data_IF_908930811126
#
_entry.id   IF_908930811126
#
_cell.length_a   1.000
_cell.length_b   1.000
_cell.length_c   1.000
_cell.angle_alpha   90.00
_cell.angle_beta   90.00
_cell.angle_gamma   90.00
#
_symmetry.space_group_name_H-M   'P 1'
#
loop_
_entity.id
_entity.type
_entity.pdbx_description
1 polymer ?
#
# COMPACT_ATOMS: atom_id res chain seq x y z
N UNK A 1 21.45 6.32 1.06
CA UNK A 1 20.50 6.81 1.35
C UNK A 1 19.78 5.34 1.90
N UNK A 2 19.04 5.40 2.96
CA UNK A 2 18.09 4.48 4.11
C UNK A 2 17.38 3.38 2.59
N UNK A 3 16.85 4.41 2.36
CA UNK A 3 15.01 3.93 1.51
C UNK A 3 15.43 2.72 0.48
N UNK A 4 16.49 2.22 0.04
CA UNK A 4 16.93 1.87 -1.25
C UNK A 4 17.34 0.03 -0.52
N UNK A 5 17.31 -0.15 0.86
CA UNK A 5 17.57 -1.04 1.48
C UNK A 5 16.83 -1.49 2.18
N UNK A 6 15.87 -0.77 2.69
CA UNK A 6 14.22 -0.47 3.19
C UNK A 6 14.06 -2.21 3.08
N UNK A 7 14.05 -2.76 4.06
CA UNK A 7 13.11 -4.69 3.98
C UNK A 7 11.45 -4.78 4.43
N UNK A 8 11.67 -3.72 5.05
CA UNK A 8 10.12 -3.33 6.08
C UNK A 8 9.97 -2.16 5.74
N UNK A 9 8.69 -1.30 5.60
CA UNK A 9 7.83 0.05 5.78
C UNK A 9 6.79 0.53 6.22
N UNK A 10 6.84 1.01 7.04
CA UNK A 10 5.46 0.94 8.13
C UNK A 10 5.03 2.36 7.73
N UNK A 11 3.53 2.69 7.39
CA UNK A 11 2.69 3.83 7.16
C UNK A 11 1.62 3.72 8.15
N UNK A 12 1.63 4.91 8.67
CA UNK A 12 0.41 4.98 9.75
C UNK A 12 -0.91 5.85 9.60
N UNK A 13 -0.75 5.81 8.01
CA UNK A 13 -1.67 6.70 7.35
C UNK A 13 -2.47 6.44 6.22
N UNK A 14 -3.76 6.10 6.72
CA UNK A 14 -4.72 5.43 5.46
C UNK A 14 -5.67 6.48 4.75
N UNK A 15 -5.20 7.61 4.89
CA UNK A 15 -6.11 8.62 4.21
C UNK A 15 -5.43 9.15 2.97
N UNK A 16 -5.96 9.91 2.25
CA UNK A 16 -5.55 9.80 -0.02
C UNK A 16 -4.04 9.89 0.19
N UNK A 17 -3.37 10.80 0.78
CA UNK A 17 -1.99 11.24 0.64
C UNK A 17 -1.04 9.60 1.58
N UNK A 18 -1.44 9.16 2.47
CA UNK A 18 -0.78 7.77 3.09
C UNK A 18 -0.75 6.88 1.89
N UNK A 19 -2.09 6.50 1.08
CA UNK A 19 -2.42 5.87 -0.09
C UNK A 19 -1.39 6.13 -1.09
N UNK A 20 -2.13 7.29 -1.49
CA UNK A 20 -0.88 7.60 -2.72
C UNK A 20 0.64 7.79 -3.23
N UNK A 21 0.84 7.81 -1.89
CA UNK A 21 2.57 7.41 -0.98
C UNK A 21 3.05 6.35 -0.84
N UNK A 22 2.10 5.29 -0.92
CA UNK A 22 2.34 4.05 -0.96
C UNK A 22 2.41 3.30 -1.94
N UNK A 23 1.18 3.74 -2.82
CA UNK A 23 1.86 2.64 -4.23
C UNK A 23 2.44 3.55 -4.91
N UNK A 24 3.11 4.88 -4.75
CA UNK A 24 4.53 5.39 -5.45
C UNK A 24 5.72 4.17 -4.73
N UNK A 25 5.66 4.19 -3.74
CA UNK A 25 6.81 3.54 -2.88
C UNK A 25 7.01 1.58 -3.51
N UNK A 26 6.05 1.43 -3.60
CA UNK A 26 5.90 -0.01 -4.12
C UNK A 26 6.02 -0.31 -5.54
N UNK A 27 5.38 1.00 -6.12
CA UNK A 27 5.98 1.07 -7.82
C UNK A 27 7.70 1.18 -7.62
N UNK A 28 8.22 1.90 -6.85
CA UNK A 28 9.68 2.53 -7.02
C UNK A 28 10.67 1.44 -6.31
N UNK A 29 10.31 0.61 -5.33
CA UNK A 29 10.86 -0.45 -4.73
C UNK A 29 10.79 -1.84 -5.19
N UNK A 30 9.07 -1.98 -5.57
CA UNK A 30 8.98 -3.41 -6.06
C UNK A 30 8.98 -3.82 -7.68
N UNK A 31 8.91 -2.57 -8.21
CA UNK A 31 8.38 -2.15 -9.50
C UNK A 31 7.08 -2.23 -9.82
N UNK A 32 6.52 -2.14 -11.41
CA UNK A 32 5.39 -2.11 -11.79
C UNK A 32 4.95 -3.75 -11.81
N UNK A 33 3.54 -3.84 -11.91
CA UNK A 33 3.23 -5.39 -12.72
C UNK A 33 3.20 -5.27 -14.14
N UNK A 34 4.05 -6.50 -15.03
CA UNK A 34 4.39 -6.68 -16.37
C UNK A 34 2.57 -6.88 -16.78
N UNK A 35 2.84 -6.91 -18.01
CA UNK A 35 1.87 -7.26 -19.14
C UNK A 35 0.92 -8.46 -18.88
N UNK A 36 1.28 -9.29 -18.24
CA UNK A 36 0.12 -10.61 -17.60
C UNK A 36 -0.62 -9.97 -16.49
N UNK A 37 -0.22 -8.99 -15.60
CA UNK A 37 -1.19 -8.67 -14.46
C UNK A 37 0.08 -9.35 -13.02
N UNK A 38 0.87 -9.87 -13.31
CA UNK A 38 1.65 -10.91 -12.11
C UNK A 38 1.94 -9.83 -11.25
N UNK A 39 1.68 -10.51 -10.27
CA UNK A 39 2.47 -9.97 -8.77
C UNK A 39 3.71 -9.76 -8.81
N UNK A 40 4.76 -8.37 -8.42
CA UNK A 40 5.79 -8.12 -8.90
C UNK A 40 6.34 -8.94 -6.99
N UNK A 41 7.57 -9.87 -7.22
CA UNK A 41 8.55 -10.62 -6.34
C UNK A 41 8.63 -9.22 -5.92
N UNK A 42 7.81 -8.91 -4.36
CA UNK A 42 8.13 -8.22 -3.02
C UNK A 42 9.74 -7.76 -2.71
N UNK A 43 10.00 -6.71 -3.02
CA UNK A 43 11.75 -6.56 -2.85
C UNK A 43 11.26 -6.19 -1.56
N UNK A 44 10.65 -5.14 -1.14
CA UNK A 44 9.88 -4.66 0.27
C UNK A 44 8.74 -4.75 0.62
N UNK A 45 8.64 -5.25 1.85
CA UNK A 45 6.69 -5.35 2.77
C UNK A 45 6.84 -3.77 2.86
N UNK A 46 5.65 -3.78 2.63
CA UNK A 46 4.90 -2.04 2.76
C UNK A 46 3.29 -2.32 3.50
N UNK A 47 3.26 -1.51 4.85
CA UNK A 47 2.07 -2.11 5.65
C UNK A 47 1.89 -0.65 5.97
N UNK A 48 0.47 -0.48 5.27
CA UNK A 48 -0.66 0.35 5.70
C UNK A 48 -0.84 0.27 6.85
N UNK A 49 -0.97 1.25 8.05
CA UNK A 49 -2.28 0.72 9.32
C UNK A 49 -3.16 2.11 9.14
N UNK A 50 -4.64 1.26 9.26
CA UNK A 50 -5.91 2.49 9.42
C UNK A 50 -6.19 2.57 10.56
N UNK A 51 -7.04 3.10 11.56
CA UNK A 51 -7.26 3.28 12.61
C UNK A 51 -8.59 3.03 12.79
N UNK A 52 -9.31 3.24 11.60
CA UNK A 52 -10.63 3.08 10.87
C UNK A 52 -10.97 1.43 10.20
N UNK A 53 -12.38 1.15 9.74
CA UNK A 53 -12.55 -0.06 8.96
C UNK A 53 -12.19 -0.34 7.76
N UNK A 54 -11.58 0.82 7.39
CA UNK A 54 -11.17 0.79 5.88
C UNK A 54 -10.21 2.46 5.20
N UNK A 55 -9.84 2.30 4.48
CA UNK A 55 -8.73 3.22 3.78
C UNK A 55 -9.99 4.36 3.27
N UNK A 56 -9.18 5.58 2.83
CA UNK A 56 -9.99 6.78 2.31
C UNK A 56 -11.31 6.55 3.11
N UNK A 57 -11.43 6.86 3.51
CA UNK A 57 -12.56 6.78 5.07
C UNK A 57 -14.03 7.54 4.42
N UNK A 58 -13.69 9.02 3.42
CA UNK A 58 -14.40 9.67 3.07
C UNK A 58 -14.96 9.43 1.57
N UNK A 59 -14.54 8.15 1.12
CA UNK A 59 -15.01 7.71 -0.21
C UNK A 59 -15.72 6.33 0.02
N UNK A 60 -16.31 6.14 -0.56
CA UNK A 60 -17.21 4.72 -0.96
C UNK A 60 -16.74 3.47 -0.62
N UNK A 61 -17.24 2.43 -0.08
CA UNK A 61 -15.85 0.97 0.31
C UNK A 61 -15.66 0.61 -0.59
N UNK A 62 -16.57 0.58 -2.24
CA UNK A 62 -15.96 0.11 -3.00
C UNK A 62 -14.82 0.87 -3.64
N UNK A 63 -14.58 1.74 -3.40
CA UNK A 63 -12.96 2.42 -3.97
C UNK A 63 -11.95 2.29 -3.21
N UNK A 64 -12.35 1.86 -1.74
CA UNK A 64 -11.41 2.05 -0.69
C UNK A 64 -11.38 0.14 -0.92
N UNK A 65 -11.94 -0.84 -1.42
CA UNK A 65 -11.30 -2.14 -1.72
C UNK A 65 -10.94 -2.16 -3.05
N UNK A 66 -11.42 -1.23 -4.11
CA UNK A 66 -10.24 -1.36 -5.21
C UNK A 66 -8.50 -0.82 -5.46
N UNK A 67 -8.68 0.14 -3.98
CA UNK A 67 -7.82 0.54 -3.78
C UNK A 67 -6.66 -0.35 -3.33
N UNK A 68 -7.20 -1.38 -2.17
CA UNK A 68 -6.18 -1.89 -1.59
C UNK A 68 -6.32 -3.40 -2.52
N UNK A 69 -6.64 -3.88 -3.64
CA UNK A 69 -6.36 -4.73 -4.65
C UNK A 69 -5.14 -4.43 -5.59
N UNK A 70 -5.25 -2.81 -5.84
CA UNK A 70 -4.20 -2.30 -6.25
C UNK A 70 -2.72 -2.29 -5.82
N UNK A 71 -3.16 -1.60 -4.49
CA UNK A 71 -1.82 -2.12 -3.59
C UNK A 71 -1.00 -2.72 -3.33
N UNK A 72 -1.92 -3.86 -3.05
CA UNK A 72 -1.45 -5.51 -2.98
C UNK A 72 -0.66 -5.66 -4.21
N UNK A 73 -1.08 -5.87 -5.27
CA UNK A 73 -0.39 -6.11 -6.57
C UNK A 73 1.07 -5.13 -6.55
N UNK A 74 1.40 -4.35 -5.96
CA UNK A 74 2.66 -3.08 -6.07
C UNK A 74 2.82 -3.77 -4.05
N UNK A 75 3.42 -4.69 -3.57
CA UNK A 75 3.00 -5.41 -2.78
C UNK A 75 3.37 -4.40 -1.32
N UNK A 76 2.41 -3.64 -1.58
CA UNK A 76 1.22 -2.90 0.11
C UNK A 76 0.35 -3.29 0.50
N UNK A 77 0.52 -3.93 1.85
CA UNK A 77 -0.74 -4.40 2.47
C UNK A 77 -1.49 -3.43 3.60
N UNK A 78 -3.15 -3.77 3.37
CA UNK A 78 -3.90 -2.83 4.23
C UNK A 78 -4.10 -3.47 5.70
N UNK A 79 -3.99 -2.80 6.88
CA UNK A 79 -4.16 -3.30 8.31
C UNK A 79 -5.11 -2.28 9.05
N UNK A 80 -6.38 -3.00 8.88
CA UNK A 80 -7.45 -1.95 9.15
C UNK A 80 -7.51 -2.49 11.24
N UNK A 81 -8.43 -1.46 11.32
CA UNK A 81 -8.71 -1.20 13.12
C UNK A 81 -7.52 -1.06 13.81
N UNK A 82 -6.55 -0.76 13.29
CA UNK A 82 -5.45 -0.66 14.40
C UNK A 82 -4.65 0.23 14.33
N UNK A 83 -3.93 1.07 15.30
CA UNK A 83 -3.40 2.35 15.60
C UNK A 83 -2.03 1.71 15.92
N UNK A 84 -1.09 2.39 15.62
CA UNK A 84 0.66 2.42 16.05
C UNK A 84 0.84 3.13 17.35
#
# INVERSE_FOLDING_TARGET
MALPMAKTIVLSSGGATGIEFSGELGENLNGQPGWFGGFSASKTSIAVYTAGPQILSELRPSIATNAEALLWILGATVIRNTRL
#
